data_IF_458905641214
#
_entry.id   IF_458905641214
#
_cell.length_a   1.000
_cell.length_b   1.000
_cell.length_c   1.000
_cell.angle_alpha   90.00
_cell.angle_beta   90.00
_cell.angle_gamma   90.00
#
_symmetry.space_group_name_H-M   'P 1'
#
loop_
_entity.id
_entity.type
_entity.pdbx_description
1 polymer ?
#
# COMPACT_ATOMS: atom_id res chain seq x y z
N UNK A 1 -2.35 -41.30 -1.42
CA UNK A 1 -2.18 -40.16 -0.01
C UNK A 1 -2.51 -41.09 1.44
N UNK A 2 -3.46 -41.32 0.83
CA UNK A 2 -4.08 -41.73 2.03
C UNK A 2 -2.97 -43.12 2.39
N UNK A 3 -2.67 -44.12 1.81
CA UNK A 3 -1.73 -45.42 1.98
C UNK A 3 -0.45 -44.59 2.45
N UNK A 4 0.09 -43.67 2.10
CA UNK A 4 1.47 -43.17 2.35
C UNK A 4 0.95 -42.31 3.90
N UNK A 5 0.38 -41.79 4.37
CA UNK A 5 -0.12 -41.33 5.68
C UNK A 5 -0.21 -42.98 7.00
N UNK A 6 -1.05 -43.61 5.90
CA UNK A 6 -1.05 -45.01 6.97
C UNK A 6 0.81 -45.49 7.16
N UNK A 7 1.19 -45.89 6.38
CA UNK A 7 2.47 -46.02 6.20
C UNK A 7 3.33 -45.23 7.24
N UNK A 8 3.39 -43.91 7.41
CA UNK A 8 3.82 -42.93 8.28
C UNK A 8 3.32 -43.07 9.67
N UNK A 9 2.30 -43.18 10.03
CA UNK A 9 1.53 -43.42 11.27
C UNK A 9 1.93 -44.58 11.99
N UNK A 10 1.92 -45.63 10.94
CA UNK A 10 2.67 -47.41 11.43
C UNK A 10 4.01 -47.30 11.71
N UNK A 11 4.82 -46.76 11.00
CA UNK A 11 6.18 -46.05 11.26
C UNK A 11 6.68 -45.41 12.35
N UNK A 12 5.89 -44.88 12.52
CA UNK A 12 5.88 -44.22 13.96
C UNK A 12 6.61 -42.75 13.44
N UNK A 13 6.38 -42.10 12.46
CA UNK A 13 7.27 -40.52 12.14
C UNK A 13 6.34 -39.70 12.26
N UNK A 14 4.91 -40.06 12.54
CA UNK A 14 4.05 -38.56 13.36
C UNK A 14 4.42 -38.70 14.61
N UNK A 15 5.21 -38.81 15.26
CA UNK A 15 5.47 -38.98 16.66
C UNK A 15 4.49 -39.74 17.44
N UNK A 16 3.86 -38.17 18.21
CA UNK A 16 2.89 -38.49 19.40
C UNK A 16 1.41 -38.39 18.57
N UNK A 17 0.79 -39.02 18.17
CA UNK A 17 -0.41 -38.64 17.37
C UNK A 17 -1.46 -39.93 18.14
N UNK A 18 -2.35 -39.54 18.89
CA UNK A 18 -2.89 -40.84 19.72
C UNK A 18 -4.12 -40.59 19.15
N UNK A 19 -4.37 -42.10 18.16
CA UNK A 19 -5.15 -42.51 17.65
C UNK A 19 -6.00 -43.88 18.38
N UNK A 20 -7.47 -43.52 18.60
CA UNK A 20 -8.01 -44.86 19.31
C UNK A 20 -8.15 -45.79 18.49
N UNK A 21 -7.44 -47.10 19.02
CA UNK A 21 -7.77 -48.71 18.63
C UNK A 21 -8.75 -48.72 16.72
N UNK A 22 -9.64 -48.26 17.00
CA UNK A 22 -10.82 -47.99 16.18
C UNK A 22 -10.41 -47.05 14.87
N UNK A 23 -9.89 -46.06 15.48
CA UNK A 23 -9.13 -45.53 14.01
C UNK A 23 -7.75 -46.15 13.54
N UNK A 24 -7.03 -46.55 14.44
CA UNK A 24 -5.87 -47.10 13.90
C UNK A 24 -6.01 -47.91 12.81
N UNK A 25 -7.12 -49.35 13.57
CA UNK A 25 -7.88 -50.30 12.59
C UNK A 25 -8.38 -49.60 11.35
N UNK A 26 -9.11 -48.60 11.09
CA UNK A 26 -9.53 -48.06 10.51
C UNK A 26 -8.74 -48.15 9.16
N UNK A 27 -8.05 -47.00 9.77
CA UNK A 27 -6.55 -46.51 8.57
C UNK A 27 -5.84 -47.59 8.55
N UNK A 28 -5.17 -48.45 8.80
CA UNK A 28 -4.70 -49.77 8.48
C UNK A 28 -5.87 -50.54 7.50
N UNK A 29 -7.42 -50.65 7.35
CA UNK A 29 -8.17 -51.48 6.38
C UNK A 29 -7.73 -50.75 5.37
N UNK A 30 -8.28 -49.29 5.37
CA UNK A 30 -8.37 -48.48 3.97
C UNK A 30 -6.94 -48.01 3.52
N UNK A 31 -6.20 -47.73 4.53
CA UNK A 31 -4.58 -47.38 3.67
C UNK A 31 -3.60 -48.42 3.35
N UNK A 32 -3.47 -49.44 4.08
CA UNK A 32 -2.59 -50.80 3.65
C UNK A 32 -3.39 -52.10 3.69
N UNK A 33 -3.97 -51.90 3.83
CA UNK A 33 -4.78 -53.61 3.39
C UNK A 33 -5.84 -53.28 1.70
N UNK A 34 -5.97 -51.60 1.09
CA UNK A 34 -7.40 -51.24 0.50
C UNK A 34 -8.60 -52.04 0.70
N UNK A 35 -8.94 -51.87 1.63
CA UNK A 35 -10.46 -52.67 1.69
C UNK A 35 -11.51 -51.70 1.45
N UNK A 36 -12.40 -51.97 1.15
CA UNK A 36 -13.95 -51.15 1.01
C UNK A 36 -14.21 -50.61 2.33
N UNK A 37 -15.24 -49.47 2.67
CA UNK A 37 -15.65 -49.26 3.70
C UNK A 37 -16.43 -50.59 3.93
N UNK A 38 -17.63 -50.96 2.82
CA UNK A 38 -18.40 -52.25 3.41
C UNK A 38 -17.65 -53.51 4.00
N UNK A 39 -16.88 -53.70 3.58
CA UNK A 39 -16.09 -54.52 4.15
C UNK A 39 -15.71 -54.45 5.45
N UNK A 40 -15.23 -53.13 5.94
CA UNK A 40 -14.79 -52.48 7.03
C UNK A 40 -16.17 -52.50 7.96
N UNK A 41 -17.08 -52.35 7.57
CA UNK A 41 -18.47 -52.33 8.31
C UNK A 41 -18.70 -53.71 9.04
N UNK A 42 -18.48 -54.78 8.00
CA UNK A 42 -18.64 -56.07 8.44
C UNK A 42 -17.78 -56.91 9.47
N UNK A 43 -16.26 -55.93 9.44
CA UNK A 43 -15.08 -56.56 10.37
C UNK A 43 -14.82 -56.02 11.77
N UNK A 44 -15.62 -54.35 11.48
CA UNK A 44 -16.04 -54.05 12.90
C UNK A 44 -16.63 -54.15 13.27
N UNK A 45 -17.89 -54.12 12.78
CA UNK A 45 -19.26 -54.25 13.00
C UNK A 45 -20.06 -52.87 13.80
N UNK A 46 -19.70 -51.83 13.07
CA UNK A 46 -20.03 -50.84 13.57
C UNK A 46 -20.90 -50.07 11.75
N UNK A 47 -21.77 -49.31 11.85
CA UNK A 47 -22.76 -49.04 10.95
C UNK A 47 -21.71 -47.63 9.86
N UNK A 48 -21.21 -47.82 8.65
CA UNK A 48 -20.88 -46.91 7.57
C UNK A 48 -20.01 -45.48 7.63
N UNK A 49 -21.54 -44.74 8.51
CA UNK A 49 -21.83 -43.59 8.85
C UNK A 49 -20.75 -42.99 9.77
N UNK A 50 -20.78 -44.12 10.56
CA UNK A 50 -20.10 -43.92 12.45
C UNK A 50 -18.66 -44.09 11.51
N UNK A 51 -18.36 -44.92 11.24
CA UNK A 51 -16.81 -45.26 10.57
C UNK A 51 -16.23 -44.43 9.64
N UNK A 52 -17.16 -43.31 8.88
CA UNK A 52 -16.35 -42.24 7.83
C UNK A 52 -16.47 -41.20 8.97
N UNK A 53 -17.77 -41.05 9.95
CA UNK A 53 -17.08 -40.15 11.07
C UNK A 53 -15.60 -40.04 11.98
N UNK A 54 -15.68 -41.18 12.30
CA UNK A 54 -14.19 -42.02 13.06
C UNK A 54 -12.96 -41.42 11.99
N UNK A 55 -12.62 -41.42 10.51
CA UNK A 55 -12.37 -41.51 9.20
C UNK A 55 -12.15 -40.09 9.46
N UNK A 56 -12.96 -39.37 9.37
CA UNK A 56 -12.75 -37.79 9.07
C UNK A 56 -11.91 -37.32 10.47
N UNK A 57 -12.36 -37.62 11.74
CA UNK A 57 -11.53 -37.37 12.80
C UNK A 57 -10.47 -37.44 12.65
N UNK A 58 -9.87 -38.87 12.38
CA UNK A 58 -8.48 -39.13 11.77
C UNK A 58 -7.70 -38.08 11.01
N UNK A 59 -8.40 -38.09 9.74
CA UNK A 59 -8.08 -36.49 8.72
C UNK A 59 -8.04 -35.65 9.37
N UNK A 60 -8.26 -34.91 10.29
CA UNK A 60 -8.44 -33.69 11.12
C UNK A 60 -6.89 -33.96 11.80
N UNK A 61 -7.02 -34.84 12.56
CA UNK A 61 -6.02 -35.23 13.31
C UNK A 61 -4.45 -34.80 12.55
N UNK A 62 -4.55 -35.63 11.53
CA UNK A 62 -2.92 -35.21 10.46
C UNK A 62 -3.23 -33.96 9.81
N UNK A 63 -3.88 -33.51 9.64
CA UNK A 63 -4.21 -32.11 8.79
C UNK A 63 -3.38 -31.07 10.25
N UNK A 64 -4.19 -31.41 11.42
CA UNK A 64 -3.52 -30.29 12.32
C UNK A 64 -2.38 -31.18 12.41
N UNK A 65 -1.36 -31.78 12.43
CA UNK A 65 -0.16 -32.56 12.86
C UNK A 65 1.09 -31.96 11.58
N UNK A 66 0.40 -31.62 10.27
CA UNK A 66 0.78 -31.11 9.37
C UNK A 66 1.06 -29.49 9.47
N UNK A 67 -0.26 -29.14 9.75
CA UNK A 67 -0.53 -27.54 10.23
C UNK A 67 1.11 -27.10 11.04
N UNK A 68 0.74 -27.99 12.27
CA UNK A 68 1.90 -27.46 13.27
C UNK A 68 3.28 -27.63 13.09
N UNK A 69 4.00 -28.73 12.24
CA UNK A 69 4.49 -28.71 11.48
C UNK A 69 5.48 -27.85 10.65
N UNK A 70 4.35 -27.39 9.17
CA UNK A 70 4.22 -26.16 9.11
C UNK A 70 5.03 -24.51 9.85
N UNK A 71 3.86 -24.48 10.84
CA UNK A 71 4.13 -23.38 11.42
C UNK A 71 5.01 -23.28 12.28
N UNK A 72 5.70 -24.69 12.81
CA UNK A 72 7.51 -24.52 13.20
C UNK A 72 8.29 -24.55 12.48
N UNK A 73 8.22 -24.94 11.35
CA UNK A 73 8.98 -24.51 10.15
C UNK A 73 9.31 -23.13 9.58
N UNK A 74 8.24 -21.83 9.79
CA UNK A 74 7.89 -21.13 9.88
C UNK A 74 8.20 -20.04 10.93
N UNK A 75 8.42 -20.61 12.09
CA UNK A 75 8.63 -19.74 13.20
C UNK A 75 10.23 -19.76 13.16
N UNK A 76 10.40 -21.10 13.25
CA UNK A 76 12.24 -21.50 12.91
C UNK A 76 12.91 -20.44 11.63
N UNK A 77 12.32 -20.20 10.54
CA UNK A 77 12.66 -19.17 9.53
C UNK A 77 12.31 -17.65 10.29
N UNK A 78 11.57 -16.96 10.92
CA UNK A 78 11.12 -16.21 11.50
C UNK A 78 12.41 -15.30 12.34
N UNK A 79 12.60 -16.50 13.02
CA UNK A 79 14.01 -15.86 14.33
C UNK A 79 15.18 -15.37 13.88
N UNK A 80 15.31 -15.30 11.73
CA UNK A 80 15.96 -14.12 11.84
C UNK A 80 15.59 -12.49 12.33
N UNK A 81 14.71 -12.56 13.09
CA UNK A 81 14.63 -10.83 13.09
C UNK A 81 15.96 -10.35 13.67
N UNK A 82 16.70 -10.26 13.10
CA UNK A 82 18.01 -9.57 13.01
C UNK A 82 17.81 -8.60 14.42
N UNK A 83 18.71 -9.00 15.00
CA UNK A 83 18.79 -8.05 16.22
C UNK A 83 18.67 -6.54 15.86
N UNK A 84 18.04 -5.73 15.93
CA UNK A 84 18.55 -4.10 15.38
C UNK A 84 19.24 -3.79 16.50
N UNK A 85 20.62 -3.84 15.95
CA UNK A 85 21.37 -3.36 17.44
C UNK A 85 21.57 -2.17 16.84
N UNK A 86 20.29 -0.99 17.55
CA UNK A 86 20.53 0.26 17.58
C UNK A 86 21.77 0.64 17.77
N UNK A 87 22.64 1.20 17.15
CA UNK A 87 23.86 1.81 17.58
C UNK A 87 23.47 3.24 17.32
N UNK A 88 24.34 3.65 18.10
CA UNK A 88 24.07 5.42 18.38
C UNK A 88 24.52 6.07 17.00
N UNK A 89 23.71 6.95 16.59
CA UNK A 89 24.10 8.02 15.10
C UNK A 89 25.15 8.83 15.51
N UNK A 90 26.05 8.57 14.60
CA UNK A 90 27.28 9.17 14.87
C UNK A 90 27.52 11.08 15.19
N UNK A 91 26.02 11.11 14.38
CA UNK A 91 24.86 13.36 14.60
C UNK A 91 24.26 12.42 15.68
N UNK A 92 23.99 14.20 15.94
CA UNK A 92 23.25 13.78 16.98
C UNK A 92 21.44 14.21 15.85
N UNK A 93 20.39 14.29 15.75
CA UNK A 93 18.99 14.27 15.45
C UNK A 93 19.82 16.29 15.18
N UNK A 94 19.80 16.81 16.25
CA UNK A 94 19.58 18.12 16.00
C UNK A 94 20.65 19.03 15.07
N UNK A 95 21.85 18.35 15.43
CA UNK A 95 22.99 18.89 13.80
C UNK A 95 22.43 18.53 12.70
N UNK A 96 22.18 17.13 12.52
CA UNK A 96 21.25 16.82 11.26
C UNK A 96 20.22 18.36 10.66
N UNK A 97 19.09 18.28 11.51
CA UNK A 97 18.39 19.92 11.35
C UNK A 97 19.32 21.23 11.36
N UNK A 98 20.16 21.25 12.27
CA UNK A 98 20.85 22.45 11.98
C UNK A 98 21.59 22.82 10.76
N UNK A 99 22.37 21.24 10.17
CA UNK A 99 22.98 21.42 8.82
C UNK A 99 21.65 21.83 7.69
N UNK A 100 20.68 21.25 7.96
CA UNK A 100 19.91 21.35 6.60
C UNK A 100 19.10 22.79 6.45
N UNK A 101 19.06 23.10 7.92
CA UNK A 101 18.55 24.95 8.57
C UNK A 101 19.00 25.90 7.05
N UNK A 102 20.54 25.71 7.72
CA UNK A 102 21.27 26.12 6.95
C UNK A 102 21.58 26.38 5.75
N UNK A 103 21.34 25.25 5.15
CA UNK A 103 21.61 25.14 3.44
C UNK A 103 20.12 25.91 2.92
N UNK A 104 18.81 25.83 3.87
CA UNK A 104 17.68 26.01 3.15
C UNK A 104 18.28 27.51 3.33
N UNK A 105 18.71 28.31 4.62
CA UNK A 105 18.56 29.42 4.80
C UNK A 105 19.71 30.60 3.70
N UNK A 106 20.62 29.78 2.84
CA UNK A 106 21.65 29.75 2.22
C UNK A 106 21.01 29.99 1.03
N UNK A 107 20.40 28.99 0.29
CA UNK A 107 19.44 28.48 -0.94
C UNK A 107 18.46 29.48 -1.15
N UNK A 108 17.57 30.26 -0.06
CA UNK A 108 16.98 31.06 0.05
C UNK A 108 17.60 32.27 -0.05
N UNK A 109 18.48 32.99 0.46
CA UNK A 109 18.81 34.05 0.74
C UNK A 109 20.06 34.01 -0.90
N UNK A 110 20.24 33.35 -1.99
CA UNK A 110 20.96 33.31 -2.76
C UNK A 110 19.74 33.20 -3.83
N UNK A 111 18.46 33.21 -3.82
CA UNK A 111 17.17 33.29 -4.54
C UNK A 111 16.79 34.11 -4.71
N UNK A 112 16.87 35.23 -3.48
CA UNK A 112 16.34 36.10 -2.99
C UNK A 112 17.40 37.41 -3.64
N UNK A 113 18.25 37.00 -3.33
CA UNK A 113 19.69 37.45 -4.02
C UNK A 113 19.40 38.36 -5.86
N UNK A 114 18.95 36.80 -6.29
CA UNK A 114 18.66 36.12 -7.57
C UNK A 114 17.15 37.81 -7.80
N UNK A 115 16.81 37.24 -7.03
CA UNK A 115 14.88 37.91 -6.98
C UNK A 115 15.18 39.84 -7.03
N UNK A 116 16.46 40.25 -6.51
CA UNK A 116 16.58 41.71 -5.73
C UNK A 116 17.29 42.15 -7.45
N UNK A 117 18.07 41.67 -7.86
CA UNK A 117 19.14 41.90 -9.08
C UNK A 117 18.33 41.75 -10.41
N UNK A 118 16.90 41.18 -10.34
CA UNK A 118 15.51 41.72 -11.35
C UNK A 118 15.34 42.86 -11.34
N UNK A 119 15.24 43.76 -12.19
CA UNK A 119 14.11 44.92 -12.29
C UNK A 119 12.91 44.65 -12.06
N UNK A 120 12.26 44.75 -11.14
CA UNK A 120 10.97 44.81 -11.33
C UNK A 120 10.08 45.74 -11.27
N UNK A 121 10.87 46.73 -11.81
CA UNK A 121 9.88 48.15 -12.34
C UNK A 121 8.99 48.32 -13.26
N UNK A 122 9.13 47.14 -13.99
CA UNK A 122 8.39 46.95 -15.42
C UNK A 122 6.73 46.50 -14.41
N UNK A 123 6.97 45.90 -13.05
CA UNK A 123 5.78 44.88 -13.08
C UNK A 123 4.78 46.25 -11.93
N UNK A 124 5.56 47.46 -11.23
CA UNK A 124 4.83 47.78 -10.35
C UNK A 124 3.25 48.70 -11.31
N UNK A 125 2.66 48.17 -10.61
CA UNK A 125 1.17 48.52 -10.71
C UNK A 125 0.91 50.30 -9.82
N UNK A 126 0.97 51.13 -10.62
CA UNK A 126 0.74 52.32 -10.36
C UNK A 126 -1.17 52.55 -9.64
N UNK A 127 -0.56 53.73 -8.63
CA UNK A 127 -2.00 54.16 -7.82
C UNK A 127 -1.72 54.49 -6.78
N UNK A 128 -2.33 55.33 -6.07
CA UNK A 128 -1.96 55.28 -4.14
C UNK A 128 -2.46 54.69 -3.81
N UNK A 129 -2.69 54.55 -2.63
CA UNK A 129 -2.77 53.56 -1.24
C UNK A 129 -4.57 53.99 -1.34
N UNK A 130 -5.23 55.11 -0.98
CA UNK A 130 -6.72 55.93 -1.17
C UNK A 130 -7.07 55.14 -2.44
N UNK A 131 -6.55 55.37 -3.32
CA UNK A 131 -7.46 54.59 -4.55
C UNK A 131 -7.55 53.48 -5.19
N UNK A 132 -6.12 52.61 -4.29
CA UNK A 132 -6.88 51.25 -4.08
C UNK A 132 -7.75 50.52 -3.46
N UNK A 133 -7.75 51.57 -2.21
CA UNK A 133 -9.03 50.99 -1.24
C UNK A 133 -9.87 51.71 -1.94
N UNK A 134 -10.34 52.30 -2.19
CA UNK A 134 -11.64 52.60 -3.28
C UNK A 134 -12.08 51.76 -4.13
N UNK A 135 -11.20 50.84 -4.85
CA UNK A 135 -11.33 50.34 -5.90
C UNK A 135 -11.54 48.69 -5.35
N UNK A 136 -10.94 48.34 -4.25
CA UNK A 136 -11.00 47.19 -3.67
C UNK A 136 -12.53 47.34 -2.40
N UNK A 137 -12.47 48.25 -2.21
CA UNK A 137 -13.88 48.58 -1.38
C UNK A 137 -15.45 48.28 -2.52
N UNK A 138 -15.31 48.94 -4.16
CA UNK A 138 -16.21 48.57 -5.04
C UNK A 138 -16.19 47.71 -5.68
N UNK A 139 -14.96 46.93 -5.65
CA UNK A 139 -15.12 45.39 -6.33
C UNK A 139 -15.62 44.21 -5.80
N UNK A 140 -16.04 44.38 -4.22
CA UNK A 140 -15.84 43.06 -3.94
C UNK A 140 -15.20 41.95 -3.85
N UNK A 141 -15.02 40.98 -2.68
CA UNK A 141 -14.45 40.03 -2.64
C UNK A 141 -13.97 38.89 -3.88
N UNK A 142 -14.84 39.04 -5.02
CA UNK A 142 -15.00 37.69 -6.27
C UNK A 142 -14.46 38.69 -7.27
N UNK A 143 -14.06 40.23 -7.77
CA UNK A 143 -13.54 40.57 -9.24
C UNK A 143 -12.07 39.80 -9.42
N UNK A 144 -12.78 39.27 -10.37
CA UNK A 144 -11.84 38.63 -11.31
C UNK A 144 -10.64 39.70 -11.93
N UNK A 145 -11.35 41.03 -12.31
CA UNK A 145 -10.40 41.77 -12.76
C UNK A 145 -10.80 43.41 -12.44
N UNK A 146 -9.49 44.18 -11.91
CA UNK A 146 -9.57 45.37 -11.56
C UNK A 146 -8.75 46.34 -12.20
N UNK A 147 -9.86 48.10 -12.80
CA UNK A 147 -9.22 48.80 -13.29
C UNK A 147 -8.79 49.86 -12.52
N UNK A 148 -7.78 50.36 -12.68
CA UNK A 148 -7.28 51.96 -12.45
C UNK A 148 -7.34 52.75 -13.45
N UNK A 149 -7.50 53.89 -13.60
CA UNK A 149 -7.75 55.05 -14.68
C UNK A 149 -5.99 55.44 -14.43
N UNK A 150 -5.16 55.37 -15.61
CA UNK A 150 -3.86 55.90 -16.00
C UNK A 150 -4.02 56.34 -17.10
N UNK A 151 -3.06 57.84 -16.36
CA UNK A 151 -3.37 58.98 -16.99
C UNK A 151 -1.92 59.24 -18.01
N UNK A 152 -1.07 58.18 -18.04
CA UNK A 152 -0.22 58.46 -19.04
C UNK A 152 0.22 56.65 -19.94
N UNK A 153 0.00 57.14 -21.10
CA UNK A 153 0.17 56.01 -22.01
C UNK A 153 1.55 55.00 -21.64
N UNK A 154 1.81 53.67 -20.91
CA UNK A 154 2.90 53.29 -20.72
C UNK A 154 3.28 53.31 -21.87
N UNK A 155 4.39 53.12 -22.15
CA UNK A 155 5.23 53.13 -23.79
C UNK A 155 5.57 51.44 -23.33
N UNK A 156 5.01 50.80 -24.49
CA UNK A 156 4.85 49.55 -24.99
C UNK A 156 6.12 49.49 -25.43
N UNK A 157 7.47 49.25 -25.12
CA UNK A 157 8.68 49.02 -25.16
C UNK A 157 8.25 47.36 -25.59
N UNK A 158 8.80 47.04 -27.25
CA UNK A 158 8.37 45.45 -27.56
C UNK A 158 10.06 45.00 -27.36
N UNK A 159 10.21 44.26 -26.10
CA UNK A 159 10.86 43.34 -26.45
C UNK A 159 10.57 41.93 -26.31
N UNK A 160 10.83 41.89 -27.45
CA UNK A 160 10.63 39.93 -27.79
C UNK A 160 10.78 39.06 -27.18
N UNK A 161 9.62 38.73 -26.63
CA UNK A 161 9.37 36.99 -25.94
C UNK A 161 9.06 36.01 -26.67
N UNK A 162 9.00 35.11 -26.85
CA UNK A 162 8.67 33.94 -27.70
C UNK A 162 7.00 33.94 -27.48
N UNK A 163 6.14 34.07 -28.74
CA UNK A 163 4.87 33.95 -28.80
C UNK A 163 4.45 32.27 -29.55
N UNK A 164 4.47 31.62 -28.37
CA UNK A 164 3.93 30.60 -28.13
C UNK A 164 2.37 30.19 -28.16
N UNK A 165 2.27 30.19 -29.54
CA UNK A 165 1.16 29.59 -30.28
C UNK A 165 0.36 28.58 -29.99
N UNK A 166 -0.44 28.08 -28.39
CA UNK A 166 -0.75 26.94 -28.86
C UNK A 166 -2.84 26.79 -29.10
N UNK A 167 -2.29 26.26 -30.21
CA UNK A 167 -3.54 25.65 -31.05
C UNK A 167 -4.56 25.08 -30.31
N UNK A 168 -5.47 25.22 -29.79
CA UNK A 168 -6.30 24.52 -29.22
C UNK A 168 -7.52 24.39 -30.30
N UNK A 169 -7.32 22.57 -30.49
CA UNK A 169 -8.23 21.91 -31.55
C UNK A 169 -9.60 21.85 -30.31
N UNK A 170 -10.63 22.50 -31.25
CA UNK A 170 -11.87 22.43 -31.24
C UNK A 170 -12.73 21.08 -31.76
N UNK A 171 -12.94 20.21 -30.74
CA UNK A 171 -13.64 18.81 -30.72
C UNK A 171 -15.25 19.20 -30.63
N UNK A 172 -15.81 19.26 -31.67
CA UNK A 172 -17.64 19.45 -31.76
C UNK A 172 -18.06 18.54 -30.83
N UNK A 173 -18.93 18.13 -30.18
CA UNK A 173 -20.52 17.52 -29.87
C UNK A 173 -21.46 18.51 -30.28
N UNK A 174 -22.36 17.83 -31.47
CA UNK A 174 -23.81 18.12 -31.19
C UNK A 174 -24.65 17.11 -31.71
N UNK A 175 -24.99 16.21 -30.62
CA UNK A 175 -25.81 15.42 -30.89
C UNK A 175 -27.17 16.13 -30.59
N UNK A 176 -27.97 16.17 -31.44
CA UNK A 176 -29.36 16.89 -31.41
C UNK A 176 -30.54 15.81 -30.50
N UNK A 177 -30.68 15.70 -29.81
CA UNK A 177 -32.48 14.95 -29.05
C UNK A 177 -33.41 15.53 -29.87
N UNK A 178 -33.99 14.70 -30.90
CA UNK A 178 -35.19 15.15 -31.48
C UNK A 178 -36.06 14.35 -30.13
N UNK A 179 -37.33 15.32 -29.74
CA UNK A 179 -38.73 15.01 -30.03
C UNK A 179 -39.27 14.45 -30.85
#
# INVERSE_FOLDING_TARGET
MIPTISRMYFLNQFGNMPLSATQAVLLLGIGLQHKSMDQLEKEIGLPSSQLMGLFNRTIRKVVQLFNSVQEKAVEEQMTVMKEVVMEPTLKSLNEDLEEAAKEFQEKHKNEIEKLKDLDLSQYIIRGDDEEWNEVLSKAGQDASVVSLKSDKKRKAEVTAGPRQEKKFKKKNPKLKLKK
#
